data_IF_597001166492
#
_entry.id   IF_597001166492
#
_cell.length_a   1.000
_cell.length_b   1.000
_cell.length_c   1.000
_cell.angle_alpha   90.00
_cell.angle_beta   90.00
_cell.angle_gamma   90.00
#
_symmetry.space_group_name_H-M   'P 1'
#
loop_
_entity.id
_entity.type
_entity.pdbx_description
1 polymer ?
#
# COMPACT_ATOMS: atom_id res chain seq x y z
N UNK A 1 -8.57 -2.84 10.53
CA UNK A 1 -6.89 -2.63 9.69
C UNK A 1 -6.64 -2.00 10.93
N UNK A 2 -5.49 -2.63 10.58
CA UNK A 2 -4.25 -2.18 11.69
C UNK A 2 -3.22 -1.95 11.28
N UNK A 3 -2.61 -0.31 10.46
CA UNK A 3 -1.44 -0.01 10.30
C UNK A 3 -0.25 0.02 11.11
N UNK A 4 0.86 -1.17 11.29
CA UNK A 4 2.03 -1.25 11.64
C UNK A 4 3.43 -0.37 11.27
N UNK A 5 3.83 0.63 11.63
CA UNK A 5 5.25 0.87 11.28
C UNK A 5 6.22 0.33 12.27
N UNK A 6 7.38 -0.70 12.14
CA UNK A 6 7.88 -1.35 13.28
C UNK A 6 8.99 -1.39 12.84
N UNK A 7 10.52 -0.18 12.27
CA UNK A 7 11.44 0.08 12.05
C UNK A 7 12.47 -0.67 11.01
N UNK A 8 11.75 -1.74 9.94
CA UNK A 8 11.74 -2.14 8.72
C UNK A 8 10.48 -2.23 7.89
N UNK A 9 10.34 -3.30 7.05
CA UNK A 9 9.54 -3.17 6.05
C UNK A 9 7.81 -2.63 6.29
N UNK A 10 6.74 -2.26 5.85
CA UNK A 10 5.48 -1.81 5.86
C UNK A 10 4.44 -3.12 5.52
N UNK A 11 4.40 -3.71 6.75
CA UNK A 11 3.39 -4.80 6.43
C UNK A 11 1.85 -4.36 7.17
N UNK A 12 1.11 -4.65 6.28
CA UNK A 12 0.06 -4.20 5.93
C UNK A 12 -0.76 -5.70 5.94
N UNK A 13 -1.80 -5.93 7.05
CA UNK A 13 -2.61 -7.19 7.23
C UNK A 13 -3.92 -6.65 7.37
N UNK A 14 -5.03 -7.59 6.40
CA UNK A 14 -5.64 -7.14 6.10
C UNK A 14 -6.46 -8.60 6.53
N UNK A 15 -7.68 -8.65 7.59
CA UNK A 15 -8.30 -9.40 7.97
C UNK A 15 -9.48 -10.38 7.04
N UNK A 16 -9.48 -11.39 7.30
CA UNK A 16 -10.25 -12.48 6.14
C UNK A 16 -11.83 -12.44 6.36
N UNK A 17 -12.12 -11.59 7.38
CA UNK A 17 -13.62 -11.42 7.86
C UNK A 17 -13.78 -9.98 7.76
N UNK A 18 -13.23 -9.25 6.84
CA UNK A 18 -13.53 -8.11 6.25
C UNK A 18 -14.62 -8.45 5.03
N UNK A 19 -15.28 -7.83 5.08
CA UNK A 19 -16.84 -8.34 4.14
C UNK A 19 -16.70 -7.34 3.34
N UNK A 20 -16.94 -7.58 2.03
CA UNK A 20 -16.94 -6.22 1.13
C UNK A 20 -16.75 -6.76 -0.65
N UNK A 21 -17.26 -6.47 -1.49
CA UNK A 21 -16.82 -6.46 -2.81
C UNK A 21 -15.37 -6.15 -3.05
N UNK A 22 -14.97 -5.94 -4.70
CA UNK A 22 -13.82 -5.42 -5.27
C UNK A 22 -14.08 -3.98 -5.03
N UNK A 23 -15.44 -3.35 -4.97
CA UNK A 23 -15.79 -2.07 -5.06
C UNK A 23 -14.99 -1.48 -3.44
N UNK A 24 -15.59 -2.74 -2.51
CA UNK A 24 -15.13 -1.26 -1.08
C UNK A 24 -13.40 -1.80 -1.12
N UNK A 25 -13.00 -2.74 -1.30
CA UNK A 25 -11.69 -2.79 -1.73
C UNK A 25 -10.64 -1.88 -2.57
N UNK A 26 -11.46 -1.30 -3.73
CA UNK A 26 -11.02 -0.79 -4.57
C UNK A 26 -11.18 1.03 -3.68
N UNK A 27 -12.00 1.31 -2.70
CA UNK A 27 -12.34 2.32 -1.87
C UNK A 27 -10.93 2.13 -0.97
N UNK A 28 -11.02 1.63 -0.27
CA UNK A 28 -9.71 1.07 0.84
C UNK A 28 -8.36 1.62 0.42
N UNK A 29 -8.34 1.15 -0.76
CA UNK A 29 -7.02 1.03 -1.79
C UNK A 29 -6.58 2.49 -2.29
N UNK A 30 -7.74 3.32 -2.47
CA UNK A 30 -7.69 4.45 -3.05
C UNK A 30 -7.60 5.54 -1.88
N UNK A 31 -8.09 5.21 -0.69
CA UNK A 31 -8.01 6.21 0.61
C UNK A 31 -6.27 6.23 1.18
N UNK A 32 -6.27 4.34 1.36
CA UNK A 32 -4.49 4.64 1.60
C UNK A 32 -3.42 4.99 0.61
N UNK A 33 -3.88 4.99 -0.68
CA UNK A 33 -2.68 6.03 -1.78
C UNK A 33 -3.11 7.34 -1.32
N UNK A 34 -4.37 7.92 -1.28
CA UNK A 34 -4.18 9.35 -1.20
C UNK A 34 -3.48 10.07 0.45
N UNK A 35 -3.67 8.72 1.03
CA UNK A 35 -3.64 9.04 2.47
C UNK A 35 -1.88 9.26 2.64
N UNK A 36 -1.08 7.79 1.81
CA UNK A 36 0.56 7.83 1.37
C UNK A 36 0.80 8.81 0.96
N UNK A 37 0.35 9.23 -0.34
CA UNK A 37 0.93 10.43 -1.37
C UNK A 37 0.89 11.61 -0.57
N UNK A 38 0.28 12.40 0.27
CA UNK A 38 0.32 13.29 1.15
C UNK A 38 1.19 13.29 2.37
N UNK A 39 1.36 11.84 2.75
CA UNK A 39 2.32 12.35 3.63
C UNK A 39 3.94 12.05 3.20
N UNK A 40 4.05 11.20 2.28
CA UNK A 40 5.54 11.30 1.17
C UNK A 40 5.68 12.75 0.61
N UNK A 41 4.42 13.58 0.45
CA UNK A 41 4.74 14.71 -0.36
C UNK A 41 5.01 15.74 1.16
N UNK A 42 4.25 15.76 1.34
CA UNK A 42 4.98 16.40 3.18
C UNK A 42 6.52 16.08 3.69
N UNK A 43 6.63 14.88 4.04
CA UNK A 43 7.95 14.21 4.55
C UNK A 43 9.48 15.06 3.56
N UNK A 44 8.81 15.40 2.63
CA UNK A 44 9.83 15.29 1.28
C UNK A 44 9.82 16.83 0.53
N UNK A 45 8.91 17.92 1.26
CA UNK A 45 9.18 19.12 1.19
C UNK A 45 8.46 19.54 -0.55
N UNK A 46 7.60 18.30 -0.64
CA UNK A 46 7.30 18.71 -2.55
C UNK A 46 5.49 18.64 -2.60
N UNK A 47 5.21 19.41 -4.07
CA UNK A 47 3.78 19.64 -4.28
C UNK A 47 3.43 17.91 -4.54
N UNK A 48 2.16 17.92 -3.60
CA UNK A 48 1.47 16.23 -3.97
C UNK A 48 1.32 15.82 -5.39
N UNK A 49 0.98 17.04 -6.40
CA UNK A 49 1.10 16.34 -7.60
C UNK A 49 2.07 15.81 -8.39
N UNK A 50 3.27 16.01 -7.51
CA UNK A 50 4.63 15.38 -8.17
C UNK A 50 5.10 14.63 -7.29
N UNK A 51 4.79 14.15 -6.34
CA UNK A 51 5.04 12.84 -5.26
C UNK A 51 3.92 12.31 -5.59
N UNK A 52 2.60 11.95 -5.89
CA UNK A 52 1.76 10.93 -6.31
C UNK A 52 1.82 10.55 -7.42
N UNK A 53 2.43 11.11 -9.04
CA UNK A 53 3.04 10.12 -9.84
C UNK A 53 4.04 9.10 -9.56
N UNK A 54 5.08 9.44 -8.49
CA UNK A 54 6.13 8.89 -8.30
C UNK A 54 5.68 7.55 -7.63
N UNK A 55 4.71 8.02 -6.57
CA UNK A 55 4.17 6.41 -5.78
C UNK A 55 3.06 5.46 -6.51
N UNK A 56 2.33 6.01 -7.52
CA UNK A 56 1.30 5.49 -8.25
C UNK A 56 2.22 4.69 -9.80
N UNK A 57 3.28 5.11 -9.85
CA UNK A 57 4.03 4.38 -10.95
C UNK A 57 5.14 3.63 -10.02
N UNK A 58 5.91 3.21 -9.47
CA UNK A 58 6.06 2.12 -8.48
C UNK A 58 5.06 0.98 -7.94
N UNK A 59 3.68 1.41 -7.35
CA UNK A 59 2.59 0.47 -7.23
C UNK A 59 2.40 -0.31 -8.47
N UNK A 60 1.94 0.21 -9.62
CA UNK A 60 2.01 -0.41 -10.77
C UNK A 60 3.11 -1.25 -11.37
N UNK A 61 3.93 -1.00 -10.91
CA UNK A 61 5.42 -1.29 -11.41
C UNK A 61 5.37 -2.50 -10.80
N UNK A 62 5.34 -2.91 -8.87
CA UNK A 62 4.94 -3.97 -8.65
C UNK A 62 3.67 -4.78 -9.05
N UNK A 63 2.78 -4.69 -8.93
CA UNK A 63 1.81 -4.99 -9.63
C UNK A 63 2.16 -6.10 -10.97
N UNK A 64 2.77 -5.39 -11.82
CA UNK A 64 3.11 -6.16 -13.42
C UNK A 64 4.02 -6.83 -12.75
N UNK A 65 4.78 -6.72 -11.92
CA UNK A 65 5.90 -8.17 -11.53
C UNK A 65 5.81 -8.09 -10.09
N UNK A 66 4.92 -9.10 -9.50
CA UNK A 66 5.00 -8.81 -7.81
C UNK A 66 6.05 -9.90 -7.19
N UNK A 67 7.10 -10.72 -8.08
CA UNK A 67 7.96 -11.30 -7.79
C UNK A 67 9.28 -10.57 -7.42
N UNK A 68 9.13 -8.95 -7.37
CA UNK A 68 10.08 -8.41 -6.87
C UNK A 68 9.62 -7.66 -5.24
N UNK A 69 8.10 -8.28 -4.96
CA UNK A 69 7.80 -7.71 -3.58
C UNK A 69 8.67 -8.94 -2.48
N UNK A 70 8.99 -8.74 -2.00
CA UNK A 70 8.91 -9.07 -0.48
C UNK A 70 8.08 -9.29 0.15
N UNK A 71 7.38 -9.79 0.02
CA UNK A 71 5.89 -10.14 1.02
C UNK A 71 7.03 -11.67 1.84
N UNK A 72 7.05 -10.29 2.91
CA UNK A 72 7.62 -11.46 4.09
C UNK A 72 6.36 -12.66 3.91
N UNK A 73 7.34 -14.15 3.68
CA UNK A 73 6.93 -15.16 3.45
C UNK A 73 5.54 -15.69 4.72
N UNK A 74 4.47 -15.36 3.80
CA UNK A 74 2.97 -16.18 4.97
C UNK A 74 4.00 -17.83 4.99
N UNK A 75 3.27 -17.94 6.02
CA UNK A 75 3.81 -19.40 6.45
C UNK A 75 2.45 -19.76 5.58
N UNK A 76 2.92 -21.05 4.88
CA UNK A 76 2.30 -22.08 4.12
C UNK A 76 1.38 -22.79 5.50
N UNK A 77 0.62 -22.63 5.46
CA UNK A 77 -0.20 -23.50 6.43
C UNK A 77 -0.92 -24.26 5.91
N UNK A 78 -1.09 -25.56 6.04
CA UNK A 78 -1.62 -26.65 5.18
C UNK A 78 -2.90 -26.76 5.10
#
# INVERSE_FOLDING_TARGET
MRLWAANEPLHVSISSDLGGGAEDFGELLADLFEHASRMYAQRDGMPLAQGRPLISDDFLRRIADPSASREGALPVEH
#
